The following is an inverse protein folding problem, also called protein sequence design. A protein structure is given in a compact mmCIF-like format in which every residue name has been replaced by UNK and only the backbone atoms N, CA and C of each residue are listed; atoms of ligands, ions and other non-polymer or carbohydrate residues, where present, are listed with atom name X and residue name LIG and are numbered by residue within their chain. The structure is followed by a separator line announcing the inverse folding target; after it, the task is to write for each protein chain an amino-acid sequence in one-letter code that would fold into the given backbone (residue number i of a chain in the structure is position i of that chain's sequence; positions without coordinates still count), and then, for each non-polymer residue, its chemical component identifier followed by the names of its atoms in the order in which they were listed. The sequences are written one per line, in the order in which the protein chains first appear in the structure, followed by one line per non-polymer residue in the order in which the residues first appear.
data_IF_666500937574
#
_entry.id   IF_666500937574
#
_cell.length_a   1.000
_cell.length_b   1.000
_cell.length_c   1.000
_cell.angle_alpha   90.00
_cell.angle_beta   90.00
_cell.angle_gamma   90.00
#
_symmetry.space_group_name_H-M   'P 1'
#
loop_
_entity.id
_entity.type
_entity.pdbx_description
1 polymer ?
#
# COMPACT_ATOMS: atom_id res chain seq x y z
N UNK A 1 1.89 -55.49 -44.09
CA UNK A 1 3.03 -54.56 -42.80
C UNK A 1 2.60 -53.16 -43.04
N UNK A 2 1.95 -52.90 -41.95
CA UNK A 2 1.50 -51.73 -41.70
C UNK A 2 2.11 -51.24 -40.49
N UNK A 3 2.46 -49.80 -40.21
CA UNK A 3 3.40 -48.78 -39.60
C UNK A 3 2.95 -48.78 -38.29
N UNK A 4 2.35 -49.76 -37.72
CA UNK A 4 1.68 -50.28 -36.30
C UNK A 4 2.61 -50.59 -34.99
N UNK A 5 4.42 -50.09 -34.70
CA UNK A 5 4.68 -50.53 -33.95
C UNK A 5 5.78 -49.93 -33.39
N UNK A 6 6.24 -48.52 -33.98
CA UNK A 6 7.58 -48.28 -33.35
C UNK A 6 7.37 -46.66 -32.92
N UNK A 7 7.36 -46.25 -31.91
CA UNK A 7 7.51 -44.80 -31.33
C UNK A 7 5.68 -44.11 -31.75
N UNK A 8 4.79 -44.14 -30.85
CA UNK A 8 5.11 -42.41 -29.80
C UNK A 8 4.24 -42.36 -28.58
N UNK A 9 3.87 -43.56 -28.42
CA UNK A 9 2.94 -43.62 -26.65
C UNK A 9 4.08 -43.75 -25.36
N UNK A 10 5.10 -44.36 -25.55
CA UNK A 10 5.66 -43.24 -24.49
C UNK A 10 5.85 -42.28 -24.27
N UNK A 11 6.78 -41.68 -25.11
CA UNK A 11 6.88 -40.07 -24.91
C UNK A 11 5.85 -38.88 -24.83
N UNK A 12 4.72 -39.17 -24.79
CA UNK A 12 3.89 -38.42 -24.36
C UNK A 12 3.13 -38.82 -22.94
N UNK A 13 3.16 -39.59 -22.38
CA UNK A 13 3.19 -40.28 -20.84
C UNK A 13 3.90 -39.32 -20.53
N UNK A 14 5.17 -39.08 -20.36
CA UNK A 14 6.78 -38.31 -20.43
C UNK A 14 6.40 -36.97 -20.03
N UNK A 15 5.68 -35.99 -21.13
CA UNK A 15 5.43 -35.02 -20.97
C UNK A 15 4.22 -34.27 -20.46
N UNK A 16 3.51 -35.25 -19.90
CA UNK A 16 2.64 -35.13 -19.13
C UNK A 16 3.11 -34.73 -17.39
N UNK A 17 4.25 -35.08 -17.02
CA UNK A 17 4.35 -35.31 -15.75
C UNK A 17 5.18 -34.07 -15.56
N UNK A 18 5.52 -32.82 -15.87
CA UNK A 18 6.07 -31.82 -15.66
C UNK A 18 5.78 -31.04 -15.03
N UNK A 19 5.00 -31.56 -14.13
CA UNK A 19 4.65 -30.33 -13.12
C UNK A 19 5.54 -29.39 -12.76
N UNK A 20 4.64 -28.14 -12.73
CA UNK A 20 6.11 -26.97 -12.96
C UNK A 20 6.01 -26.62 -11.30
N UNK A 21 7.92 -26.55 -11.31
CA UNK A 21 8.58 -26.96 -10.18
C UNK A 21 7.84 -25.57 -9.27
N UNK A 22 7.95 -26.07 -8.08
CA UNK A 22 7.62 -24.90 -7.10
C UNK A 22 8.37 -23.45 -7.30
N UNK A 23 9.75 -23.91 -7.76
CA UNK A 23 10.21 -22.65 -8.19
C UNK A 23 10.06 -21.88 -9.70
N UNK A 24 9.54 -22.53 -10.43
CA UNK A 24 8.66 -21.88 -11.67
C UNK A 24 7.36 -21.41 -11.07
N UNK A 25 6.58 -22.04 -9.97
CA UNK A 25 5.44 -21.29 -9.47
C UNK A 25 5.97 -20.19 -8.60
N UNK A 26 7.16 -19.92 -7.82
CA UNK A 26 7.60 -19.08 -7.34
C UNK A 26 7.83 -17.93 -8.44
N UNK A 27 8.66 -18.17 -9.86
CA UNK A 27 9.38 -17.38 -10.35
C UNK A 27 8.22 -16.68 -11.67
N UNK A 28 7.03 -17.50 -11.88
CA UNK A 28 5.61 -16.87 -12.51
C UNK A 28 4.72 -15.90 -11.59
N UNK A 29 4.81 -15.73 -10.06
CA UNK A 29 4.29 -15.20 -9.39
C UNK A 29 3.90 -13.19 -9.44
N UNK A 30 3.22 -12.80 -9.55
CA UNK A 30 3.16 -11.52 -9.11
C UNK A 30 3.90 -10.61 -8.36
N UNK A 31 4.03 -11.88 -7.17
CA UNK A 31 5.02 -11.08 -5.89
C UNK A 31 6.26 -11.29 -6.38
N UNK A 32 6.60 -12.22 -6.90
CA UNK A 32 8.14 -12.31 -7.64
C UNK A 32 8.70 -11.52 -8.79
N UNK A 33 7.81 -10.90 -9.59
CA UNK A 33 7.75 -10.02 -10.45
C UNK A 33 8.04 -8.06 -9.67
N UNK A 34 7.09 -8.26 -8.41
CA UNK A 34 7.19 -6.83 -7.32
C UNK A 34 8.55 -6.95 -7.32
N UNK A 35 8.98 -8.40 -6.50
CA UNK A 35 10.39 -8.45 -5.29
C UNK A 35 11.06 -7.72 -6.73
N UNK A 36 11.36 -7.94 -7.77
CA UNK A 36 12.08 -7.92 -9.20
C UNK A 36 12.03 -6.65 -9.72
N UNK A 37 11.17 -6.20 -9.68
CA UNK A 37 11.01 -4.67 -10.06
C UNK A 37 11.58 -3.78 -8.83
N UNK A 38 11.04 -3.88 -7.93
CA UNK A 38 11.91 -3.30 -6.29
C UNK A 38 13.36 -3.28 -6.93
N UNK A 39 14.19 -4.81 -6.65
CA UNK A 39 15.17 -4.83 -6.55
C UNK A 39 16.23 -3.92 -7.79
N UNK A 40 15.49 -4.06 -9.14
CA UNK A 40 15.81 -3.38 -10.23
C UNK A 40 16.12 -1.62 -9.83
N UNK A 41 14.96 -1.10 -9.44
CA UNK A 41 14.30 0.23 -9.09
C UNK A 41 15.82 0.56 -7.98
N UNK A 42 15.38 -0.05 -6.96
CA UNK A 42 16.91 0.25 -5.98
C UNK A 42 18.22 0.17 -6.23
N UNK A 43 18.72 -0.83 -7.19
CA UNK A 43 20.29 -0.74 -7.97
C UNK A 43 20.49 0.42 -8.79
N UNK A 44 19.08 0.49 -9.74
CA UNK A 44 19.31 1.94 -10.83
C UNK A 44 19.30 3.21 -9.74
N UNK A 45 18.32 3.49 -8.69
CA UNK A 45 18.15 4.75 -8.55
C UNK A 45 20.01 5.07 -7.17
N UNK A 46 20.44 3.70 -6.93
CA UNK A 46 21.70 3.84 -6.02
C UNK A 46 22.92 3.78 -6.68
N UNK A 47 22.90 3.76 -7.93
CA UNK A 47 24.31 3.82 -8.79
C UNK A 47 23.77 5.16 -9.50
N UNK A 48 22.91 5.79 -9.57
CA UNK A 48 22.72 6.97 -11.11
C UNK A 48 22.27 8.17 -9.85
N UNK A 49 21.53 8.29 -8.47
CA UNK A 49 20.68 9.15 -7.58
C UNK A 49 22.69 9.43 -6.33
N UNK A 50 23.57 10.02 -6.50
CA UNK A 50 24.21 10.29 -5.44
C UNK A 50 23.12 10.50 -4.23
N UNK A 51 23.72 9.92 -3.02
CA UNK A 51 22.76 10.02 -1.63
C UNK A 51 21.56 9.05 -1.37
N UNK A 52 21.06 8.41 -2.49
CA UNK A 52 19.87 7.72 -2.28
C UNK A 52 20.07 6.87 -1.19
N UNK A 53 21.20 6.03 -1.27
CA UNK A 53 21.50 5.32 -0.41
C UNK A 53 22.18 5.83 1.24
N UNK A 54 21.84 7.16 1.38
CA UNK A 54 22.49 7.69 2.51
C UNK A 54 21.43 7.58 3.67
N UNK A 55 21.94 7.65 5.43
CA UNK A 55 21.11 6.79 6.30
C UNK A 55 20.28 8.04 6.47
N UNK A 56 20.14 9.64 6.05
CA UNK A 56 18.94 10.17 5.88
C UNK A 56 17.91 9.91 5.03
N UNK A 57 18.27 9.84 3.93
CA UNK A 57 17.29 9.71 2.93
C UNK A 57 16.74 8.22 2.53
N UNK A 58 17.03 7.32 3.52
CA UNK A 58 16.41 5.65 4.07
C UNK A 58 15.76 5.97 5.17
N UNK A 59 16.33 6.81 6.43
CA UNK A 59 15.54 7.32 7.18
C UNK A 59 14.17 7.71 6.71
N UNK A 60 14.30 9.15 6.17
CA UNK A 60 13.10 9.90 5.78
C UNK A 60 12.30 9.17 4.87
N UNK A 61 12.98 8.23 3.93
CA UNK A 61 12.24 7.13 3.00
C UNK A 61 10.99 6.16 3.94
N UNK A 62 11.69 5.27 4.67
CA UNK A 62 11.23 4.51 5.93
C UNK A 62 10.50 4.71 6.71
N UNK A 63 10.29 6.54 7.33
CA UNK A 63 9.44 7.19 8.18
C UNK A 63 8.24 7.44 7.04
N UNK A 64 7.93 7.83 5.50
CA UNK A 64 7.31 8.14 4.81
C UNK A 64 6.34 6.21 4.62
N UNK A 65 7.21 5.48 4.49
CA UNK A 65 6.85 4.31 4.53
C UNK A 65 5.77 3.28 5.31
N UNK A 66 6.19 3.95 6.52
CA UNK A 66 5.33 4.10 8.02
C UNK A 66 4.45 4.48 7.68
N UNK A 67 4.17 5.97 7.84
CA UNK A 67 2.95 6.83 7.49
C UNK A 67 1.97 5.87 6.86
N UNK A 68 2.65 5.64 5.55
CA UNK A 68 1.86 4.55 4.26
C UNK A 68 1.32 3.59 4.71
N UNK A 69 1.95 2.91 5.55
CA UNK A 69 1.50 1.06 5.98
C UNK A 69 0.40 2.04 7.12
N UNK A 70 0.73 2.41 8.09
CA UNK A 70 0.04 2.78 8.91
C UNK A 70 -1.54 3.26 8.76
N UNK A 71 -1.49 4.19 7.66
CA UNK A 71 -3.03 4.59 7.07
C UNK A 71 -3.37 3.57 5.86
N UNK A 72 -2.42 2.70 5.66
CA UNK A 72 -2.97 1.37 4.56
C UNK A 72 -3.53 0.61 5.54
N UNK A 73 -2.91 0.23 6.58
CA UNK A 73 -3.74 -0.69 7.72
C UNK A 73 -5.30 -0.04 8.46
N UNK A 74 -5.37 0.97 8.37
CA UNK A 74 -6.47 2.17 8.84
C UNK A 74 -7.33 2.03 7.65
N UNK A 75 -7.04 1.83 6.44
CA UNK A 75 -7.77 1.80 5.43
C UNK A 75 -8.20 0.58 5.39
N UNK A 76 -7.70 -0.52 5.64
CA UNK A 76 -7.99 -2.34 5.02
C UNK A 76 -9.49 -2.08 5.86
N UNK A 77 -9.40 -1.70 7.32
CA UNK A 77 -11.07 -1.73 8.18
C UNK A 77 -12.33 -1.25 6.89
N UNK A 78 -12.13 -0.16 6.46
CA UNK A 78 -12.86 0.19 5.31
C UNK A 78 -13.43 -0.27 4.52
N UNK A 79 -12.18 -1.38 3.92
CA UNK A 79 -12.18 -1.99 2.67
C UNK A 79 -13.11 -3.50 2.77
N UNK A 80 -12.60 -3.92 4.56
CA UNK A 80 -13.70 -5.37 4.70
C UNK A 80 -15.29 -4.93 5.11
N UNK A 81 -15.65 -3.12 5.04
CA UNK A 81 -16.75 -2.95 5.15
C UNK A 81 -17.30 -3.09 3.73
N UNK A 82 -16.79 -2.95 2.58
CA UNK A 82 -16.90 -2.96 1.43
C UNK A 82 -17.32 -1.58 0.81
N UNK A 83 -16.55 -0.76 1.23
CA UNK A 83 -16.45 0.75 0.82
C UNK A 83 -14.63 1.04 0.31
N UNK A 84 -14.81 2.28 0.10
CA UNK A 84 -13.58 3.13 -0.01
C UNK A 84 -13.92 4.58 0.60
N UNK A 85 -12.48 5.00 1.37
CA UNK A 85 -12.45 6.36 2.00
C UNK A 85 -11.46 7.08 1.00
N UNK A 86 -12.15 7.75 0.66
CA UNK A 86 -10.68 9.37 -0.17
C UNK A 86 -10.56 10.12 0.98
N UNK A 87 -11.52 10.36 2.12
CA UNK A 87 -11.56 11.41 3.46
C UNK A 87 -10.03 11.51 3.90
N UNK A 88 -9.81 10.00 3.80
CA UNK A 88 -8.24 10.17 4.77
C UNK A 88 -7.27 11.05 4.59
N UNK A 89 -7.18 11.13 2.92
CA UNK A 89 -6.48 12.27 2.93
C UNK A 89 -6.80 13.52 3.15
N UNK A 90 -8.25 13.90 3.12
CA UNK A 90 -8.45 15.48 2.82
C UNK A 90 -8.46 15.56 4.80
N UNK A 91 -8.75 14.75 5.32
CA UNK A 91 -8.62 14.72 7.08
C UNK A 91 -7.37 14.63 7.42
N UNK A 92 -6.59 13.96 6.95
CA UNK A 92 -5.13 14.05 6.91
C UNK A 92 -4.42 15.29 7.36
N UNK A 93 -4.76 15.94 5.83
CA UNK A 93 -4.15 17.44 5.16
C UNK A 93 -4.38 18.36 6.56
N UNK A 94 -6.04 18.44 6.76
CA UNK A 94 -6.41 19.33 7.34
C UNK A 94 -6.05 19.25 9.00
N UNK A 95 -5.78 18.38 9.44
CA UNK A 95 -5.59 17.50 10.74
C UNK A 95 -3.77 17.98 11.11
N UNK A 96 -2.97 17.99 9.89
CA UNK A 96 -1.63 18.56 9.91
C UNK A 96 -1.53 19.95 9.62
N UNK A 97 -2.46 20.67 8.94
CA UNK A 97 -3.05 22.42 8.78
C UNK A 97 -3.33 22.82 9.92
N UNK A 98 -4.30 22.08 10.48
CA UNK A 98 -4.74 22.07 11.98
C UNK A 98 -3.32 22.85 12.94
N UNK A 99 -2.37 21.55 13.20
CA UNK A 99 -1.44 21.06 13.56
C UNK A 99 -0.27 22.16 13.64
N UNK A 100 -0.17 22.64 12.02
CA UNK A 100 0.72 23.78 11.84
C UNK A 100 0.66 25.70 12.61
N UNK A 101 -0.73 25.57 12.56
CA UNK A 101 -1.92 26.92 12.73
C UNK A 101 -1.55 26.84 14.11
N UNK A 102 -2.03 25.88 15.13
CA UNK A 102 -1.51 25.99 16.43
C UNK A 102 -0.34 26.53 16.52
N UNK A 103 0.87 25.65 16.34
CA UNK A 103 2.13 25.87 16.17
C UNK A 103 2.13 26.99 15.79
N UNK A 104 2.40 28.00 15.29
CA UNK A 104 2.92 29.33 14.70
C UNK A 104 1.78 30.41 14.96
N UNK A 105 0.22 29.91 14.74
CA UNK A 105 -0.79 31.30 15.02
C UNK A 105 -1.25 31.09 16.60
N UNK A 106 -1.29 30.28 17.26
CA UNK A 106 -1.57 30.26 18.76
C UNK A 106 -0.40 29.81 19.71
N UNK A 107 1.48 29.79 19.31
CA UNK A 107 2.27 29.41 20.18
C UNK A 107 2.13 28.55 20.85
N UNK A 108 0.88 27.39 20.33
CA UNK A 108 0.69 26.43 21.76
C UNK A 108 2.35 25.36 21.78
N UNK A 109 2.86 24.85 23.02
CA UNK A 109 3.15 23.94 22.96
C UNK A 109 3.34 22.50 22.49
N UNK A 110 4.00 21.92 21.63
CA UNK A 110 4.19 20.71 21.19
C UNK A 110 2.98 19.79 21.55
N UNK A 111 3.49 19.87 22.96
CA UNK A 111 2.75 18.68 23.63
C UNK A 111 1.16 18.73 23.69
N UNK A 112 1.06 20.02 23.31
CA UNK A 112 -0.54 20.38 23.57
C UNK A 112 -0.75 20.14 21.85
N UNK A 113 -0.22 20.95 20.93
CA UNK A 113 -0.35 20.67 19.74
C UNK A 113 -0.91 19.51 19.12
N UNK A 114 -0.24 18.58 19.30
CA UNK A 114 -0.20 17.76 18.91
C UNK A 114 -1.50 16.90 19.12
N UNK A 115 -1.81 16.25 20.75
CA UNK A 115 -3.50 15.99 20.41
C UNK A 115 -4.39 16.32 20.32
N UNK A 116 -4.13 17.97 20.35
CA UNK A 116 -5.00 18.64 19.74
C UNK A 116 -5.59 18.59 18.28
N UNK A 117 -4.91 18.54 17.32
CA UNK A 117 -4.65 18.71 16.20
C UNK A 117 -5.06 17.17 15.64
N UNK A 118 -4.40 15.94 16.75
CA UNK A 118 -5.10 14.43 16.42
C UNK A 118 -6.89 14.71 16.71
N UNK A 119 -7.40 15.24 17.78
CA UNK A 119 -8.68 15.25 18.25
C UNK A 119 -9.78 16.03 17.35
N UNK A 120 -9.25 16.75 16.59
CA UNK A 120 -9.75 17.25 15.16
C UNK A 120 -9.73 16.73 14.46
N UNK A 121 -8.88 16.20 13.86
CA UNK A 121 -8.21 14.82 12.81
C UNK A 121 -9.39 13.56 12.97
N UNK A 122 -9.81 13.17 13.94
CA UNK A 122 -10.55 12.30 14.95
C UNK A 122 -11.98 12.68 15.19
N UNK A 123 -12.45 13.87 15.10
CA UNK A 123 -14.01 14.78 14.89
C UNK A 123 -14.17 14.61 13.51
N UNK A 124 -13.60 14.99 12.70
CA UNK A 124 -13.76 15.03 10.87
C UNK A 124 -13.92 13.49 11.14
N UNK A 125 -12.83 12.17 11.52
CA UNK A 125 -13.34 11.14 11.31
C UNK A 125 -14.37 10.51 11.21
N UNK A 126 -15.53 11.34 12.40
CA UNK A 126 -16.45 10.37 13.33
C UNK A 126 -17.24 11.11 12.26
N UNK A 127 -17.64 12.59 12.37
CA UNK A 127 -18.25 13.06 11.30
C UNK A 127 -18.57 12.20 10.04
N UNK A 128 -17.30 12.33 9.24
CA UNK A 128 -17.34 11.22 7.80
C UNK A 128 -18.04 10.02 8.36
N UNK A 129 -17.57 8.81 8.87
CA UNK A 129 -18.33 7.69 9.06
C UNK A 129 -19.48 7.71 9.44
N UNK A 130 -19.84 8.39 10.70
CA UNK A 130 -21.13 8.90 10.65
C UNK A 130 -21.91 8.92 9.48
N UNK A 131 -22.17 9.92 8.71
CA UNK A 131 -22.58 10.21 6.96
C UNK A 131 -22.20 9.24 6.57
N UNK A 132 -21.02 8.35 6.27
CA UNK A 132 -21.38 6.84 5.67
C UNK A 132 -22.12 5.69 5.78
N UNK A 133 -22.54 6.05 7.46
CA UNK A 133 -23.53 5.11 7.93
C UNK A 133 -24.93 5.45 7.36
N UNK A 134 -25.14 6.60 7.82
CA UNK A 134 -26.62 7.52 7.45
C UNK A 134 -27.18 7.47 6.26
N UNK A 135 -26.46 7.70 5.38
CA UNK A 135 -26.76 8.30 3.96
C UNK A 135 -26.72 6.89 3.09
N UNK A 136 -26.66 6.01 3.25
CA UNK A 136 -26.90 4.96 2.45
C UNK A 136 -26.87 5.04 1.23
N UNK A 137 -25.71 5.38 0.71
CA UNK A 137 -24.83 6.00 -0.55
C UNK A 137 -23.49 5.32 -0.34
N UNK A 138 -23.03 5.23 -1.26
CA UNK A 138 -21.43 4.67 -1.56
C UNK A 138 -21.00 5.54 -1.33
N UNK A 139 -19.63 4.67 0.03
CA UNK A 139 -18.58 5.46 1.16
C UNK A 139 -17.90 6.37 -0.50
N UNK A 140 -17.58 6.12 -0.86
CA UNK A 140 -16.78 6.76 -2.21
C UNK A 140 -17.33 7.85 -2.34
N UNK A 141 -18.50 8.01 -2.89
CA UNK A 141 -19.26 9.42 -3.02
C UNK A 141 -19.35 10.22 -2.05
N UNK A 142 -19.28 10.04 -0.65
CA UNK A 142 -19.59 10.60 0.41
C UNK A 142 -18.42 11.25 0.98
N UNK A 143 -17.08 10.45 0.53
CA UNK A 143 -15.93 11.02 0.75
C UNK A 143 -15.00 11.50 0.09
N UNK A 144 -15.37 11.87 -0.73
CA UNK A 144 -14.86 12.84 -2.34
C UNK A 144 -14.92 14.13 -1.97
#
# INVERSE_FOLDING_TARGET
MTLSDVTHGGDMAALADRRPSLAQRLLFSSEFGLVLLIALAVTVFASVLPGFTSPFSLFTMGRQIGIDTMIGLAMMTVIVTGGLDLSVGAIGVCSAMAFGWLLERTGLPLVLAVPAAVFFGASLGFINGTAVVRSGVHSFIITL
#
